data_IF_371127378965
#
_entry.id   IF_371127378965
#
_cell.length_a   1.000
_cell.length_b   1.000
_cell.length_c   1.000
_cell.angle_alpha   90.00
_cell.angle_beta   90.00
_cell.angle_gamma   90.00
#
_symmetry.space_group_name_H-M   'P 1'
#
loop_
_entity.id
_entity.type
_entity.pdbx_description
1 polymer ?
#
# COMPACT_ATOMS: atom_id res chain seq x y z
N UNK A 1 9.55 13.77 -3.55
CA UNK A 1 10.18 11.74 -3.62
C UNK A 1 11.26 11.93 -3.40
N UNK A 2 12.25 10.98 -2.37
CA UNK A 2 13.17 11.35 -2.05
C UNK A 2 14.00 9.80 -2.52
N UNK A 3 14.68 9.91 -3.46
CA UNK A 3 15.03 8.16 -4.27
C UNK A 3 16.29 7.57 -3.32
N UNK A 4 16.16 6.60 -3.40
CA UNK A 4 16.60 5.59 -3.28
C UNK A 4 18.55 5.70 -3.32
N UNK A 5 19.42 5.50 -2.14
CA UNK A 5 20.67 5.65 -2.67
C UNK A 5 21.20 4.78 -3.86
N UNK A 6 20.55 3.36 -3.86
CA UNK A 6 21.43 2.32 -4.51
C UNK A 6 19.47 2.17 -5.30
N UNK A 7 19.02 2.53 -6.13
CA UNK A 7 17.53 2.00 -7.07
C UNK A 7 17.76 0.29 -7.22
N UNK A 8 18.88 -0.49 -7.15
CA UNK A 8 19.06 -1.75 -7.55
C UNK A 8 19.04 -2.75 -6.50
N UNK A 9 19.66 -2.26 -5.56
CA UNK A 9 19.56 -2.63 -3.88
C UNK A 9 18.31 -2.46 -3.68
N UNK A 10 17.35 -1.29 -3.51
CA UNK A 10 16.18 -0.79 -3.44
C UNK A 10 14.98 -2.61 -3.86
N UNK A 11 15.69 -2.40 -5.70
CA UNK A 11 14.49 -3.57 -6.38
C UNK A 11 14.94 -4.74 -5.68
N UNK A 12 16.11 -5.29 -5.26
CA UNK A 12 16.61 -6.59 -4.81
C UNK A 12 15.69 -6.97 -4.13
N UNK A 13 15.79 -5.94 -2.73
CA UNK A 13 15.02 -5.85 -1.82
C UNK A 13 13.55 -5.89 -1.47
N UNK A 14 13.02 -5.78 -3.16
CA UNK A 14 11.46 -5.98 -3.36
C UNK A 14 11.11 -6.95 -3.94
N UNK A 15 11.90 -7.63 -4.92
CA UNK A 15 11.81 -8.83 -5.69
C UNK A 15 11.81 -10.23 -4.81
N UNK A 16 11.87 -9.82 -3.42
CA UNK A 16 11.68 -11.44 -2.39
C UNK A 16 12.82 -11.35 -2.07
N UNK A 17 13.66 -11.24 -2.23
CA UNK A 17 14.99 -11.33 -0.87
C UNK A 17 14.57 -9.97 -0.38
N UNK A 18 14.19 -10.09 1.10
CA UNK A 18 13.95 -9.01 2.05
C UNK A 18 14.47 -9.48 3.71
N UNK A 19 15.50 -9.98 2.85
CA UNK A 19 16.63 -10.31 4.08
C UNK A 19 17.44 -9.42 4.58
N UNK A 20 17.39 -8.13 4.29
CA UNK A 20 17.11 -7.13 5.05
C UNK A 20 16.61 -5.82 4.32
N UNK A 21 16.05 -5.01 4.75
CA UNK A 21 15.35 -4.04 4.65
C UNK A 21 16.05 -2.83 4.34
N UNK A 22 16.07 -2.26 2.66
CA UNK A 22 17.17 -1.20 2.23
C UNK A 22 17.73 -0.03 3.25
N UNK A 23 18.37 0.67 3.67
CA UNK A 23 18.94 1.38 4.37
C UNK A 23 18.66 2.49 4.41
N UNK A 24 18.17 3.36 2.78
CA UNK A 24 17.63 4.17 2.64
C UNK A 24 16.78 4.12 1.15
N UNK A 25 15.42 3.47 1.34
CA UNK A 25 14.81 3.28 0.60
C UNK A 25 14.10 4.60 -0.58
N UNK A 26 13.90 4.23 -1.30
CA UNK A 26 13.15 5.68 -1.93
C UNK A 26 11.51 5.90 -0.91
N UNK A 27 11.62 7.16 -0.35
CA UNK A 27 10.53 8.20 0.16
C UNK A 27 9.77 8.74 0.19
N UNK A 28 8.56 8.40 -0.21
CA UNK A 28 7.70 9.63 -0.83
C UNK A 28 7.07 10.51 0.35
N UNK A 29 7.02 11.45 0.53
CA UNK A 29 7.15 12.64 1.14
C UNK A 29 5.55 13.34 1.03
N UNK A 30 4.34 13.16 1.74
CA UNK A 30 2.75 13.51 1.32
C UNK A 30 2.93 14.92 2.26
N UNK A 31 3.11 16.06 2.07
CA UNK A 31 3.23 17.42 3.22
C UNK A 31 1.91 18.28 2.72
N UNK A 32 0.79 17.98 2.43
CA UNK A 32 -0.43 18.90 1.82
C UNK A 32 -0.25 19.96 2.97
N UNK A 33 -0.55 21.46 2.11
CA UNK A 33 -0.86 22.41 2.73
C UNK A 33 -2.13 23.01 3.64
N UNK A 34 -2.91 21.41 3.77
CA UNK A 34 -4.33 21.56 4.26
C UNK A 34 -4.59 21.91 5.69
N UNK A 35 -5.14 23.51 6.03
CA UNK A 35 -5.44 23.83 7.59
C UNK A 35 -6.24 23.23 8.37
N UNK A 36 -7.06 21.91 7.57
CA UNK A 36 -8.03 21.00 8.08
C UNK A 36 -7.44 20.26 8.90
N UNK A 37 -6.43 19.97 8.79
CA UNK A 37 -5.14 18.79 9.01
C UNK A 37 -4.42 19.12 10.13
N UNK A 38 -4.55 20.29 10.73
CA UNK A 38 -3.48 20.88 11.75
C UNK A 38 -4.30 21.69 12.96
N UNK A 39 -3.74 21.38 13.77
CA UNK A 39 -4.31 21.85 15.33
C UNK A 39 -4.51 23.35 15.15
N UNK A 40 -3.28 24.14 15.05
CA UNK A 40 -3.10 25.98 13.88
C UNK A 40 -2.15 26.06 12.86
N UNK A 41 -1.82 27.25 13.11
CA UNK A 41 -1.11 27.44 12.13
C UNK A 41 0.38 27.65 11.99
N UNK A 42 0.75 27.08 13.52
CA UNK A 42 2.84 26.80 13.99
C UNK A 42 2.57 25.24 13.84
N UNK A 43 1.75 24.45 13.40
CA UNK A 43 1.76 23.44 12.82
C UNK A 43 2.02 22.85 11.90
N UNK A 44 2.72 21.31 11.48
CA UNK A 44 2.39 20.75 9.53
C UNK A 44 2.15 19.53 10.14
N UNK A 45 2.15 18.94 9.15
CA UNK A 45 1.63 17.35 9.15
C UNK A 45 2.63 16.80 8.08
N UNK A 46 2.57 15.81 8.29
CA UNK A 46 4.02 15.01 6.81
C UNK A 46 3.63 13.44 6.66
N UNK A 47 3.54 12.62 6.07
CA UNK A 47 3.36 11.27 5.69
C UNK A 47 4.49 11.11 5.24
N UNK A 48 5.24 10.38 5.78
CA UNK A 48 6.34 9.93 4.91
C UNK A 48 5.71 7.87 4.30
N UNK A 49 6.09 7.28 3.02
CA UNK A 49 5.56 6.07 2.96
C UNK A 49 6.57 5.57 2.31
N UNK A 50 6.96 4.19 2.18
CA UNK A 50 8.17 3.17 1.85
C UNK A 50 7.24 2.06 1.70
N UNK A 51 7.47 1.80 0.34
CA UNK A 51 7.35 0.30 -0.25
C UNK A 51 8.37 -0.95 0.67
N UNK A 52 7.45 -1.80 1.48
CA UNK A 52 7.72 -2.32 2.26
C UNK A 52 7.31 -4.17 1.81
N UNK A 53 7.67 -5.42 2.32
CA UNK A 53 7.80 -6.65 2.55
C UNK A 53 6.00 -6.57 3.22
N UNK A 54 5.37 -7.96 2.64
CA UNK A 54 4.31 -7.89 3.56
C UNK A 54 4.30 -8.66 4.55
N UNK A 55 3.40 -8.26 5.35
CA UNK A 55 3.32 -9.13 6.88
C UNK A 55 3.58 -10.58 6.81
N UNK A 56 3.85 -11.21 7.80
CA UNK A 56 3.88 -12.73 7.99
C UNK A 56 3.79 -12.92 9.35
N UNK A 57 3.50 -13.21 10.24
CA UNK A 57 3.93 -13.94 11.63
C UNK A 57 5.06 -14.82 12.05
N UNK A 58 6.18 -14.81 12.52
CA UNK A 58 7.17 -15.14 12.29
C UNK A 58 8.16 -15.40 11.17
N UNK A 59 7.88 -14.42 10.19
CA UNK A 59 8.42 -13.93 9.07
C UNK A 59 9.54 -13.23 9.10
N UNK A 60 10.96 -13.78 8.57
CA UNK A 60 12.49 -13.23 8.74
C UNK A 60 12.69 -12.58 7.66
N UNK A 61 12.29 -12.01 6.59
CA UNK A 61 12.44 -11.51 5.53
C UNK A 61 12.83 -12.40 4.37
N UNK A 62 13.66 -13.81 4.90
CA UNK A 62 14.16 -14.59 3.68
C UNK A 62 13.30 -15.05 2.71
N UNK A 63 11.85 -15.31 3.07
CA UNK A 63 11.02 -15.94 2.62
C UNK A 63 9.95 -14.81 1.54
N UNK A 64 10.18 -13.77 1.60
CA UNK A 64 9.48 -12.81 0.81
C UNK A 64 8.29 -11.87 2.18
N UNK A 65 8.77 -12.30 3.09
CA UNK A 65 7.53 -11.76 4.81
C UNK A 65 8.69 -11.07 5.68
N UNK A 66 8.06 -10.23 6.29
CA UNK A 66 8.28 -9.80 7.57
C UNK A 66 7.27 -9.99 8.62
N UNK A 67 7.72 -10.13 9.60
CA UNK A 67 6.90 -10.02 10.90
C UNK A 67 7.66 -8.56 11.48
N UNK A 68 6.01 -7.69 10.96
CA UNK A 68 5.97 -6.38 11.90
C UNK A 68 5.73 -5.84 12.74
N UNK A 69 5.13 -7.11 13.55
CA UNK A 69 4.72 -7.37 15.20
C UNK A 69 6.15 -7.39 16.12
N UNK A 70 6.72 -7.95 15.40
CA UNK A 70 7.99 -8.78 15.97
C UNK A 70 9.19 -7.52 15.87
N UNK A 71 10.33 -7.46 16.87
CA UNK A 71 11.99 -7.18 16.65
C UNK A 71 12.04 -5.83 16.67
N UNK A 72 10.99 -4.80 16.56
CA UNK A 72 10.86 -3.35 16.40
C UNK A 72 11.55 -3.19 15.25
N UNK A 73 11.08 -3.84 13.86
CA UNK A 73 11.27 -3.60 12.30
C UNK A 73 11.04 -2.01 12.44
N UNK A 74 9.43 -2.07 12.63
CA UNK A 74 8.68 -0.70 12.26
C UNK A 74 9.36 0.32 12.63
N UNK A 75 9.39 0.74 14.11
CA UNK A 75 10.34 1.79 14.91
C UNK A 75 11.53 1.91 14.37
N UNK A 76 12.32 0.78 13.94
CA UNK A 76 13.75 1.24 13.17
C UNK A 76 13.73 1.91 11.89
N UNK A 77 13.01 1.54 10.77
CA UNK A 77 12.51 1.64 9.89
C UNK A 77 11.95 3.13 9.62
N UNK A 78 11.06 3.81 10.78
CA UNK A 78 10.93 5.24 10.67
C UNK A 78 11.77 5.86 10.92
N UNK A 79 12.69 5.92 11.96
CA UNK A 79 13.77 6.64 12.28
C UNK A 79 15.05 6.49 11.41
N UNK A 80 15.25 5.77 10.57
CA UNK A 80 15.74 5.67 9.07
C UNK A 80 15.32 6.87 7.74
N UNK A 81 13.72 6.28 7.72
CA UNK A 81 13.11 7.55 7.25
C UNK A 81 13.38 9.00 6.99
N UNK A 82 13.03 9.17 8.47
CA UNK A 82 13.43 10.84 9.57
C UNK A 82 14.62 11.17 8.52
N UNK A 83 15.50 9.93 8.97
CA UNK A 83 17.00 10.50 9.33
C UNK A 83 17.75 10.75 7.36
N UNK A 84 16.44 9.80 6.82
CA UNK A 84 17.01 10.54 5.41
C UNK A 84 16.14 11.53 4.72
N UNK A 85 15.00 11.87 5.55
CA UNK A 85 14.23 12.88 4.94
C UNK A 85 15.66 14.10 5.56
N UNK A 86 16.07 14.08 6.41
CA UNK A 86 16.81 15.36 6.93
C UNK A 86 17.89 15.78 6.33
N UNK A 87 18.54 14.82 5.86
CA UNK A 87 19.80 14.69 5.05
C UNK A 87 19.00 15.32 3.34
N UNK A 88 17.36 14.96 3.00
CA UNK A 88 16.97 15.54 1.97
C UNK A 88 17.52 17.35 2.30
N UNK A 89 16.99 17.64 3.20
CA UNK A 89 16.49 19.11 3.87
C UNK A 89 15.33 19.14 4.34
N UNK A 90 14.29 18.16 4.95
CA UNK A 90 13.58 17.93 5.17
C UNK A 90 13.50 17.98 6.79
N UNK A 91 14.14 18.79 7.79
CA UNK A 91 14.19 18.18 8.94
C UNK A 91 12.88 18.07 10.02
N UNK A 92 12.21 17.42 10.33
CA UNK A 92 11.32 16.50 10.68
C UNK A 92 11.40 16.51 12.25
N UNK A 93 12.72 15.43 12.41
CA UNK A 93 12.84 14.94 13.56
C UNK A 93 12.91 15.99 14.77
N UNK A 94 13.91 16.97 14.71
CA UNK A 94 13.83 18.06 15.50
C UNK A 94 12.82 18.64 15.79
N UNK A 95 11.51 18.88 14.90
CA UNK A 95 10.82 19.35 14.96
C UNK A 95 9.17 18.44 15.45
N UNK A 96 9.73 16.92 16.07
CA UNK A 96 8.93 15.71 15.77
C UNK A 96 7.49 16.42 17.74
N UNK A 97 6.56 16.35 17.54
CA UNK A 97 5.59 16.47 18.62
C UNK A 97 5.13 15.00 18.84
N UNK A 98 4.72 14.49 17.73
CA UNK A 98 3.62 13.22 17.82
C UNK A 98 4.48 12.16 16.87
N UNK A 99 4.31 11.07 16.75
CA UNK A 99 4.28 10.36 15.32
C UNK A 99 3.58 8.89 15.47
N UNK A 100 2.59 8.60 14.50
CA UNK A 100 2.05 7.47 14.51
C UNK A 100 2.85 6.48 13.23
N UNK A 101 3.49 4.89 13.79
CA UNK A 101 4.08 4.49 12.49
C UNK A 101 3.18 3.25 12.17
N UNK A 102 2.56 3.23 11.23
CA UNK A 102 1.40 2.28 10.78
C UNK A 102 2.20 0.97 9.93
N UNK A 103 1.99 -0.12 9.89
CA UNK A 103 2.61 -1.25 9.36
C UNK A 103 1.52 -1.96 8.30
N UNK A 104 2.19 -3.04 7.82
CA UNK A 104 1.44 -4.03 6.96
C UNK A 104 0.67 -4.89 7.62
N UNK A 105 1.15 -5.04 9.31
CA UNK A 105 0.29 -5.86 10.06
C UNK A 105 -1.00 -5.15 10.73
N UNK A 106 -0.74 -3.80 10.65
CA UNK A 106 -2.07 -2.82 10.71
C UNK A 106 -3.04 -2.92 9.81
N UNK A 107 -2.93 -2.80 8.46
CA UNK A 107 -3.44 -2.92 7.30
C UNK A 107 -3.90 -4.13 7.15
N UNK A 108 -3.56 -5.43 7.53
CA UNK A 108 -3.70 -6.66 7.46
C UNK A 108 -5.44 -6.58 8.82
N UNK A 109 -4.78 -6.41 9.78
CA UNK A 109 -5.99 -6.54 10.76
C UNK A 109 -7.02 -5.44 10.91
N UNK A 110 -6.89 -4.35 9.93
CA UNK A 110 -8.12 -3.42 9.72
C UNK A 110 -8.86 -4.04 8.28
N UNK A 111 -8.48 -4.03 7.38
CA UNK A 111 -9.16 -4.27 6.43
C UNK A 111 -9.13 -5.98 6.13
N UNK A 112 -8.33 -6.87 6.79
CA UNK A 112 -8.49 -8.38 6.45
C UNK A 112 -7.51 -8.46 4.74
N UNK A 113 -7.22 -7.45 4.35
CA UNK A 113 -5.72 -7.50 3.44
C UNK A 113 -4.95 -8.74 3.86
N UNK A 114 -4.85 -10.23 3.17
CA UNK A 114 -3.68 -10.66 3.86
C UNK A 114 -2.15 -10.08 3.64
N UNK A 115 -1.40 -10.50 4.73
CA UNK A 115 -0.02 -9.80 5.00
C UNK A 115 0.18 -7.72 4.62
N UNK A 116 -1.10 -7.58 4.44
CA UNK A 116 -1.62 -6.08 4.30
C UNK A 116 -0.78 -5.65 3.07
N UNK A 117 -1.32 -6.26 1.84
CA UNK A 117 -1.21 -5.77 0.92
C UNK A 117 -1.69 -5.02 0.03
N UNK A 118 -1.03 -4.05 -0.72
CA UNK A 118 -2.18 -3.28 -0.94
C UNK A 118 -2.24 -3.68 -2.82
N UNK A 119 -3.43 -3.55 -2.94
CA UNK A 119 -3.72 -4.15 -4.33
C UNK A 119 -2.82 -3.76 -5.34
N UNK A 120 -2.28 -4.37 -6.36
CA UNK A 120 -1.72 -3.99 -7.28
C UNK A 120 -2.83 -3.43 -8.66
N UNK A 121 -2.48 -3.09 -9.62
CA UNK A 121 -3.02 -2.75 -11.00
C UNK A 121 -3.28 -3.90 -11.63
N UNK A 122 -4.40 -4.34 -12.62
CA UNK A 122 -4.84 -5.58 -13.51
C UNK A 122 -3.93 -4.75 -14.65
N UNK A 123 -2.88 -5.70 -15.07
CA UNK A 123 -2.03 -5.76 -16.24
C UNK A 123 -2.52 -6.74 -17.50
N UNK A 124 -2.79 -6.36 -18.57
CA UNK A 124 -3.17 -7.40 -19.60
C UNK A 124 -2.51 -8.52 -20.30
N UNK A 125 -1.13 -7.63 -19.83
CA UNK A 125 0.06 -8.80 -20.64
C UNK A 125 0.57 -9.84 -20.15
N UNK A 126 1.41 -10.69 -20.21
CA UNK A 126 1.86 -12.15 -19.43
C UNK A 126 0.46 -13.31 -19.93
N UNK A 127 -0.43 -13.23 -21.32
CA UNK A 127 -1.72 -13.52 -21.01
C UNK A 127 -3.16 -13.90 -20.24
N UNK A 128 -2.25 -12.74 -19.58
CA UNK A 128 -3.56 -11.98 -18.81
C UNK A 128 -3.62 -12.70 -17.51
N UNK A 129 -2.08 -12.97 -16.72
CA UNK A 129 -2.01 -13.29 -15.72
C UNK A 129 -1.68 -12.28 -14.61
N UNK A 130 -2.23 -11.17 -14.72
CA UNK A 130 -1.64 -10.42 -13.57
C UNK A 130 -3.78 -9.67 -13.74
N UNK A 131 -4.01 -10.06 -14.44
CA UNK A 131 -5.70 -10.08 -14.36
C UNK A 131 -6.48 -10.08 -12.84
N UNK A 132 -7.16 -9.09 -12.71
CA UNK A 132 -8.01 -9.28 -11.41
C UNK A 132 -8.90 -10.66 -11.55
N UNK A 133 -9.64 -11.14 -10.40
CA UNK A 133 -10.87 -11.26 -10.60
C UNK A 133 -12.01 -10.78 -11.07
N UNK A 134 -12.69 -11.50 -11.77
CA UNK A 134 -14.34 -10.99 -12.27
C UNK A 134 -15.08 -10.46 -11.34
N UNK A 135 -16.24 -9.37 -11.61
CA UNK A 135 -16.71 -8.81 -10.66
C UNK A 135 -18.20 -9.49 -10.67
N UNK A 136 -17.97 -10.94 -11.07
CA UNK A 136 -18.99 -11.79 -10.89
C UNK A 136 -18.61 -12.84 -10.98
N UNK A 137 -18.94 -13.74 -9.71
CA UNK A 137 -18.66 -15.46 -9.52
C UNK A 137 -19.53 -16.11 -10.65
N UNK A 138 -18.42 -17.08 -11.34
CA UNK A 138 -18.93 -17.66 -12.90
C UNK A 138 -20.01 -19.02 -11.91
N UNK A 139 -19.41 -19.69 -10.67
CA UNK A 139 -20.12 -21.11 -10.08
C UNK A 139 -20.98 -20.74 -8.75
N UNK A 140 -21.35 -19.34 -8.25
CA UNK A 140 -22.10 -19.15 -6.98
C UNK A 140 -23.02 -18.28 -7.57
N UNK A 141 -24.21 -18.17 -8.24
CA UNK A 141 -24.85 -17.12 -9.09
C UNK A 141 -25.53 -16.27 -7.77
N UNK A 142 -25.75 -15.31 -7.96
CA UNK A 142 -25.81 -13.52 -6.89
C UNK A 142 -24.58 -13.25 -5.71
N UNK A 143 -23.27 -14.01 -6.33
CA UNK A 143 -22.00 -13.73 -5.52
C UNK A 143 -21.37 -13.23 -6.36
N UNK A 144 -20.86 -11.69 -6.02
CA UNK A 144 -20.01 -10.51 -6.38
C UNK A 144 -18.76 -10.19 -5.79
N UNK A 145 -17.97 -9.76 -6.59
CA UNK A 145 -16.79 -9.16 -6.36
C UNK A 145 -16.16 -7.67 -6.44
N UNK A 146 -15.89 -7.11 -5.36
CA UNK A 146 -16.08 -5.71 -5.36
C UNK A 146 -14.76 -4.79 -4.60
N UNK A 147 -14.00 -4.15 -5.50
CA UNK A 147 -12.51 -3.38 -4.73
C UNK A 147 -11.31 -3.42 -5.35
N UNK A 148 -10.75 -2.86 -4.83
CA UNK A 148 -8.80 -2.68 -5.30
C UNK A 148 -8.93 -4.53 -5.67
N UNK A 149 -8.98 -5.94 -5.00
CA UNK A 149 -8.97 -6.82 -5.54
C UNK A 149 -9.44 -7.83 -6.61
N UNK A 150 -10.51 -7.29 -7.06
CA UNK A 150 -11.30 -7.33 -7.82
C UNK A 150 -11.23 -6.46 -9.33
N UNK A 151 -11.67 -7.41 -10.49
CA UNK A 151 -11.58 -6.04 -11.83
C UNK A 151 -12.16 -5.01 -11.46
N UNK A 152 -11.53 -3.81 -11.72
CA UNK A 152 -10.53 -3.69 -12.48
C UNK A 152 -8.90 -3.59 -12.07
N UNK A 153 -8.70 -3.89 -10.96
CA UNK A 153 -7.56 -4.04 -10.70
C UNK A 153 -7.71 -2.94 -9.13
N UNK A 154 -6.27 -2.77 -8.44
CA UNK A 154 -6.12 -2.05 -7.83
C UNK A 154 -5.73 -0.49 -7.85
N UNK A 155 -6.43 0.15 -6.87
CA UNK A 155 -6.15 1.74 -6.70
C UNK A 155 -7.43 2.43 -6.31
N UNK A 156 -7.74 3.92 -5.74
CA UNK A 156 -8.89 4.05 -5.42
C UNK A 156 -9.68 4.46 -6.12
N UNK A 157 -9.27 5.12 -8.01
CA UNK A 157 -10.30 4.78 -8.89
C UNK A 157 -10.86 3.51 -9.52
N UNK A 158 -10.20 2.49 -9.37
CA UNK A 158 -10.55 0.99 -9.92
C UNK A 158 -11.55 0.54 -8.53
N UNK A 159 -11.43 0.62 -7.47
CA UNK A 159 -11.77 0.43 -6.17
C UNK A 159 -13.63 1.36 -6.75
N UNK A 160 -13.61 2.13 -6.99
CA UNK A 160 -14.73 3.19 -7.07
C UNK A 160 -15.35 2.20 -8.58
N UNK A 161 -14.44 2.60 -9.29
CA UNK A 161 -15.63 1.80 -10.52
C UNK A 161 -15.91 0.08 -10.70
N UNK A 162 -14.72 -0.57 -9.66
CA UNK A 162 -15.68 -1.96 -9.32
C UNK A 162 -16.93 -1.91 -8.75
N UNK A 163 -16.95 -1.01 -7.39
CA UNK A 163 -18.30 -0.74 -7.25
C UNK A 163 -19.37 -0.22 -8.00
N UNK A 164 -19.16 0.58 -8.98
CA UNK A 164 -20.10 0.95 -9.97
C UNK A 164 -20.67 -0.44 -11.21
N UNK A 165 -19.80 -1.06 -11.24
CA UNK A 165 -19.50 -2.04 -12.26
C UNK A 165 -20.77 -3.11 -11.30
N UNK A 166 -20.45 -4.02 -10.29
CA UNK A 166 -21.43 -4.52 -9.16
C UNK A 166 -22.84 -4.23 -9.42
N UNK A 167 -22.80 -2.61 -8.90
CA UNK A 167 -24.35 -2.24 -8.77
C UNK A 167 -24.76 -2.54 -10.19
N UNK A 168 -24.28 -2.42 -11.30
CA UNK A 168 -24.58 -2.34 -12.77
C UNK A 168 -24.93 -3.76 -13.04
N UNK A 169 -24.34 -4.47 -12.56
CA UNK A 169 -24.68 -6.29 -12.47
C UNK A 169 -26.14 -6.50 -11.85
N UNK A 170 -26.29 -5.99 -10.34
CA UNK A 170 -27.26 -6.40 -9.62
C UNK A 170 -28.77 -5.04 -10.59
N UNK A 171 -28.30 -4.15 -11.25
CA UNK A 171 -29.75 -3.37 -11.46
C UNK A 171 -30.08 -3.84 -12.58
N UNK A 172 -29.57 -4.16 -13.16
CA UNK A 172 -29.68 -4.49 -15.15
C UNK A 172 -29.64 -5.83 -15.49
N UNK A 173 -29.23 -6.54 -14.70
CA UNK A 173 -29.32 -8.01 -14.81
C UNK A 173 -27.21 -8.49 -15.18
N UNK A 174 -27.52 -10.06 -14.74
CA UNK A 174 -25.67 -10.41 -15.28
C UNK A 174 -25.59 -10.49 -16.64
N UNK A 175 -26.27 -9.79 -17.71
CA UNK A 175 -25.73 -9.69 -19.24
C UNK A 175 -25.38 -8.19 -18.77
N UNK A 176 -25.46 -7.74 -17.87
CA UNK A 176 -25.44 -6.00 -18.26
C UNK A 176 -23.59 -6.21 -18.76
N UNK A 177 -23.92 -5.27 -20.27
CA UNK A 177 -22.03 -4.79 -20.33
C UNK A 177 -21.59 -3.44 -19.86
N UNK A 178 -22.15 -2.43 -19.10
CA UNK A 178 -21.44 -1.07 -18.80
C UNK A 178 -22.87 -0.08 -19.57
N UNK A 179 -22.81 1.43 -18.67
CA UNK A 179 -23.57 2.37 -19.45
C UNK A 179 -23.46 2.76 -21.01
N UNK A 180 -25.06 2.33 -21.77
CA UNK A 180 -25.02 2.96 -22.96
C UNK A 180 -24.30 4.30 -23.30
#
# INVERSE_FOLDING_TARGET
MLHAADPATERAGLDGDFGSLCDRPTVTVLRPGDPALLPDAGHETAVLSVTVPPHAPGGTGAEGTLDWTAGGHAERLADALLAAAGKAGLDLESRLLWRETRTPADTERETGAPGGAVPGPALAGAGGAFLRAANRDAGVNGLYLVGGSAHPGGGLAHTGMSGALVTGLIVNGDDWRGSQ
#
